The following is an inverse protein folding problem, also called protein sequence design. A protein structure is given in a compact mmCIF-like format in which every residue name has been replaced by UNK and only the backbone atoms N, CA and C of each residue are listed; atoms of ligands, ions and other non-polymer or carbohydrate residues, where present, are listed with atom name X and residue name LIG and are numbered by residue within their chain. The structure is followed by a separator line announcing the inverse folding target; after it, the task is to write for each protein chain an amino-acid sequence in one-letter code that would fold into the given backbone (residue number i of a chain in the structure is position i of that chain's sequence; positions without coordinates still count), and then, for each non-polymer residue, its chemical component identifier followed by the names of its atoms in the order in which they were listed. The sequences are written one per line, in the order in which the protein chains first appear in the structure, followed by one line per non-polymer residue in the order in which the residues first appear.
data_IF_625616147821
#
_entry.id   IF_625616147821
#
_cell.length_a   1.000
_cell.length_b   1.000
_cell.length_c   1.000
_cell.angle_alpha   90.00
_cell.angle_beta   90.00
_cell.angle_gamma   90.00
#
_symmetry.space_group_name_H-M   'P 1'
#
loop_
_entity.id
_entity.type
_entity.pdbx_description
1 polymer ?
#
# COMPACT_ATOMS: atom_id res chain seq x y z
N UNK A 1 17.70 -6.01 -50.79
CA UNK A 1 16.49 -6.89 -50.38
C UNK A 1 15.31 -6.53 -50.71
N UNK A 2 14.47 -6.99 -51.44
CA UNK A 2 13.42 -6.27 -52.02
C UNK A 2 12.27 -6.55 -50.82
N UNK A 3 11.49 -5.78 -50.39
CA UNK A 3 10.38 -5.85 -49.10
C UNK A 3 9.28 -7.20 -50.08
N UNK A 4 9.13 -8.13 -49.41
CA UNK A 4 7.68 -8.95 -50.05
C UNK A 4 6.38 -8.00 -50.04
N UNK A 5 6.18 -8.37 -51.01
CA UNK A 5 4.90 -6.90 -50.52
C UNK A 5 3.35 -8.48 -49.99
N UNK A 6 4.18 -9.75 -49.70
CA UNK A 6 2.69 -10.12 -48.62
C UNK A 6 2.48 -10.06 -47.11
N UNK A 7 3.81 -8.56 -47.06
CA UNK A 7 3.48 -8.62 -45.27
C UNK A 7 2.22 -7.07 -45.46
N UNK A 8 1.70 -6.43 -46.32
CA UNK A 8 0.62 -5.64 -46.45
C UNK A 8 -0.82 -6.01 -46.69
N UNK A 9 -0.94 -7.48 -46.65
CA UNK A 9 -2.18 -7.89 -46.85
C UNK A 9 -2.41 -8.76 -45.45
N UNK A 10 -1.48 -8.90 -44.75
CA UNK A 10 -2.08 -9.24 -43.58
C UNK A 10 -2.32 -8.01 -42.75
N UNK A 11 -1.73 -7.34 -43.03
CA UNK A 11 -2.13 -5.72 -41.70
C UNK A 11 -3.28 -4.96 -42.24
N UNK A 12 -3.95 -5.34 -43.78
CA UNK A 12 -5.40 -4.78 -44.07
C UNK A 12 -6.35 -5.51 -43.62
N UNK A 13 -6.20 -7.14 -43.10
CA UNK A 13 -7.61 -7.76 -42.69
C UNK A 13 -7.53 -7.88 -41.07
N UNK A 14 -7.22 -7.17 -40.38
CA UNK A 14 -7.47 -6.61 -39.15
C UNK A 14 -8.61 -5.40 -39.05
N UNK A 15 -8.29 -4.37 -39.72
CA UNK A 15 -8.95 -3.13 -39.79
C UNK A 15 -10.43 -3.34 -40.63
N UNK A 16 -11.07 -4.52 -41.02
CA UNK A 16 -12.55 -4.52 -41.46
C UNK A 16 -13.38 -5.62 -40.85
N UNK A 17 -13.45 -5.71 -39.79
CA UNK A 17 -14.81 -6.33 -39.17
C UNK A 17 -15.40 -5.38 -37.77
N UNK A 18 -15.68 -4.27 -38.38
CA UNK A 18 -16.43 -3.30 -37.51
C UNK A 18 -17.59 -3.63 -37.79
N UNK A 19 -18.42 -4.86 -37.92
CA UNK A 19 -19.65 -4.95 -37.71
C UNK A 19 -20.20 -4.16 -36.51
N UNK A 20 -21.17 -2.86 -37.18
CA UNK A 20 -21.84 -2.17 -36.61
C UNK A 20 -23.05 -2.92 -35.97
N UNK A 21 -22.55 -3.12 -35.13
CA UNK A 21 -23.66 -3.60 -33.45
C UNK A 21 -24.48 -2.62 -33.38
N UNK A 22 -25.84 -2.86 -33.97
CA UNK A 22 -26.86 -1.77 -33.36
C UNK A 22 -27.23 -1.62 -32.49
N UNK A 23 -26.13 -0.96 -31.45
CA UNK A 23 -26.82 -0.31 -29.94
C UNK A 23 -28.10 -0.27 -29.27
N UNK A 24 -28.60 0.85 -30.73
CA UNK A 24 -29.93 1.53 -30.25
C UNK A 24 -31.11 0.56 -30.10
N UNK A 25 -31.08 -0.54 -30.07
CA UNK A 25 -32.07 -1.60 -30.31
C UNK A 25 -31.88 -2.28 -28.31
N UNK A 26 -31.26 -1.77 -27.83
CA UNK A 26 -31.09 -1.78 -26.35
C UNK A 26 -31.24 -0.48 -25.41
N UNK A 27 -30.99 0.81 -26.06
CA UNK A 27 -31.01 1.62 -24.96
C UNK A 27 -32.27 1.66 -25.43
N UNK A 28 -32.63 2.79 -23.62
CA UNK A 28 -34.17 3.07 -23.42
C UNK A 28 -33.98 4.09 -23.89
N UNK A 29 -35.83 4.82 -24.39
CA UNK A 29 -36.38 5.93 -24.83
C UNK A 29 -35.13 7.05 -23.80
N UNK A 30 -34.20 8.25 -24.31
CA UNK A 30 -33.48 9.33 -23.94
C UNK A 30 -32.50 8.85 -23.53
N UNK A 31 -31.89 7.82 -23.97
CA UNK A 31 -30.61 7.21 -23.72
C UNK A 31 -29.95 7.50 -24.77
N UNK A 32 -28.05 8.05 -24.49
CA UNK A 32 -27.58 8.49 -25.57
C UNK A 32 -25.92 7.72 -25.23
N UNK A 33 -25.17 6.82 -26.00
CA UNK A 33 -24.03 6.49 -26.32
C UNK A 33 -23.21 7.47 -26.15
N UNK A 34 -22.17 7.58 -24.77
CA UNK A 34 -21.41 8.14 -25.08
C UNK A 34 -19.85 8.01 -25.32
N UNK A 35 -20.34 6.22 -25.14
CA UNK A 35 -18.49 6.06 -25.76
C UNK A 35 -19.00 4.58 -26.02
N UNK A 36 -18.33 3.82 -27.22
CA UNK A 36 -18.04 2.12 -26.89
C UNK A 36 -16.42 1.84 -27.27
N UNK A 37 -16.21 0.71 -26.75
CA UNK A 37 -15.11 0.06 -26.27
C UNK A 37 -15.07 -1.72 -26.94
N UNK A 38 -14.48 -1.41 -27.81
CA UNK A 38 -14.58 -3.00 -28.32
C UNK A 38 -13.38 -4.28 -27.95
N UNK A 39 -13.15 -5.31 -27.31
CA UNK A 39 -11.95 -5.78 -26.57
C UNK A 39 -12.47 -7.11 -26.56
N UNK A 40 -11.14 -8.25 -26.40
CA UNK A 40 -11.18 -9.35 -26.58
C UNK A 40 -11.16 -10.40 -25.07
N UNK A 41 -11.85 -11.39 -24.61
CA UNK A 41 -11.40 -11.88 -23.62
C UNK A 41 -11.64 -13.33 -23.78
N UNK A 42 -10.52 -14.26 -23.18
CA UNK A 42 -10.43 -15.66 -23.79
C UNK A 42 -10.77 -15.64 -25.47
N UNK A 43 -10.11 -14.91 -25.98
CA UNK A 43 -10.84 -15.16 -27.63
C UNK A 43 -12.19 -14.33 -28.09
N UNK A 44 -12.91 -14.07 -27.39
CA UNK A 44 -14.53 -14.04 -28.03
C UNK A 44 -14.06 -12.12 -27.35
N UNK A 45 -14.91 -11.16 -28.40
CA UNK A 45 -14.91 -10.09 -28.82
C UNK A 45 -16.20 -9.75 -28.01
N UNK A 46 -15.97 -8.62 -27.24
CA UNK A 46 -16.81 -8.00 -26.22
C UNK A 46 -16.80 -6.55 -26.84
N UNK A 47 -18.12 -6.08 -26.74
CA UNK A 47 -18.31 -4.38 -26.78
C UNK A 47 -18.71 -3.99 -25.94
N UNK A 48 -18.27 -3.02 -25.37
CA UNK A 48 -18.70 -2.08 -23.45
C UNK A 48 -19.23 -1.21 -24.21
N UNK A 49 -20.47 -0.58 -23.64
CA UNK A 49 -20.95 0.64 -23.99
C UNK A 49 -21.16 1.69 -22.84
N UNK A 50 -21.15 2.67 -23.19
CA UNK A 50 -21.53 3.60 -21.96
C UNK A 50 -22.50 4.41 -22.20
N UNK A 51 -23.12 4.38 -21.31
CA UNK A 51 -24.29 5.63 -21.56
C UNK A 51 -24.20 6.57 -19.95
N UNK A 52 -24.03 8.45 -20.44
CA UNK A 52 -23.68 8.95 -19.71
C UNK A 52 -22.55 8.89 -18.66
N UNK A 53 -21.80 8.42 -19.68
CA UNK A 53 -20.00 8.00 -19.08
C UNK A 53 -19.95 6.71 -17.77
N UNK A 54 -21.22 5.72 -17.87
CA UNK A 54 -21.03 4.91 -17.31
C UNK A 54 -20.72 4.03 -17.82
N UNK A 55 -20.33 2.26 -17.91
CA UNK A 55 -20.39 0.93 -18.46
C UNK A 55 -22.08 0.63 -17.94
N UNK A 56 -22.91 0.55 -18.81
CA UNK A 56 -24.09 0.35 -18.83
C UNK A 56 -24.22 -0.92 -19.96
N UNK A 57 -23.75 -1.53 -20.80
CA UNK A 57 -24.67 -2.46 -21.80
C UNK A 57 -23.48 -3.53 -21.87
N UNK A 58 -23.25 -4.76 -22.06
CA UNK A 58 -21.71 -5.56 -22.68
C UNK A 58 -22.95 -6.29 -23.43
N UNK A 59 -21.80 -6.12 -24.50
CA UNK A 59 -22.48 -7.15 -26.26
C UNK A 59 -21.22 -8.35 -26.49
N UNK A 60 -21.61 -9.58 -27.09
CA UNK A 60 -21.03 -10.56 -27.01
C UNK A 60 -20.59 -10.15 -28.67
N UNK A 61 -19.83 -10.99 -29.61
CA UNK A 61 -19.31 -11.14 -30.51
C UNK A 61 -20.06 -11.20 -31.69
N UNK A 62 -21.27 -11.44 -31.10
CA UNK A 62 -22.60 -11.59 -32.54
C UNK A 62 -23.69 -10.05 -32.38
N UNK A 63 -23.08 -9.55 -31.35
CA UNK A 63 -23.93 -7.78 -30.86
C UNK A 63 -25.04 -8.49 -30.17
N UNK A 64 -25.51 -9.75 -29.27
CA UNK A 64 -26.36 -9.66 -28.28
C UNK A 64 -26.11 -9.46 -27.23
N UNK A 65 -26.91 -9.17 -26.36
CA UNK A 65 -26.71 -8.44 -24.65
C UNK A 65 -26.73 -10.01 -24.22
N UNK A 66 -25.35 -9.52 -22.80
CA UNK A 66 -25.14 -10.10 -22.15
C UNK A 66 -25.79 -9.56 -21.03
N UNK A 67 -26.57 -10.66 -20.34
CA UNK A 67 -27.25 -11.00 -18.82
C UNK A 67 -26.84 -11.12 -17.74
N UNK A 68 -26.24 -12.17 -18.28
CA UNK A 68 -25.75 -12.62 -16.84
C UNK A 68 -24.61 -12.11 -16.22
N UNK A 69 -24.41 -11.60 -14.97
CA UNK A 69 -24.17 -10.70 -13.98
C UNK A 69 -22.43 -11.18 -14.15
N UNK A 70 -22.20 -12.51 -13.65
CA UNK A 70 -20.96 -13.66 -13.36
C UNK A 70 -20.62 -13.23 -14.66
N UNK A 71 -20.75 -13.99 -15.46
CA UNK A 71 -20.40 -12.95 -17.09
C UNK A 71 -19.57 -11.96 -17.14
N UNK A 72 -20.73 -11.03 -17.02
CA UNK A 72 -20.43 -9.39 -17.12
C UNK A 72 -18.94 -9.13 -16.08
N UNK A 73 -18.90 -9.40 -15.16
CA UNK A 73 -18.07 -9.24 -14.04
C UNK A 73 -16.91 -9.77 -14.22
N UNK A 74 -16.82 -11.13 -14.72
CA UNK A 74 -15.69 -11.61 -15.33
C UNK A 74 -14.70 -10.98 -16.06
N UNK A 75 -15.88 -10.69 -17.05
CA UNK A 75 -15.30 -9.77 -18.42
C UNK A 75 -14.72 -8.40 -18.39
N UNK A 76 -15.78 -7.99 -17.49
CA UNK A 76 -14.84 -6.47 -16.63
C UNK A 76 -13.81 -6.43 -15.96
N UNK A 77 -13.97 -7.42 -15.29
CA UNK A 77 -12.24 -7.57 -14.66
C UNK A 77 -10.84 -7.95 -15.33
N UNK A 78 -11.24 -8.61 -16.42
CA UNK A 78 -10.32 -8.64 -17.25
C UNK A 78 -9.83 -7.41 -17.85
N UNK A 79 -11.02 -6.77 -18.96
CA UNK A 79 -10.74 -5.86 -19.41
C UNK A 79 -9.88 -4.54 -18.37
N UNK A 80 -10.50 -4.30 -17.06
CA UNK A 80 -10.16 -3.18 -16.37
C UNK A 80 -9.08 -3.68 -15.93
N UNK A 81 -8.45 -5.10 -16.07
CA UNK A 81 -6.98 -5.23 -15.18
C UNK A 81 -5.94 -4.89 -16.31
N UNK A 82 -6.28 -5.38 -17.52
CA UNK A 82 -5.56 -5.14 -18.64
C UNK A 82 -5.59 -3.16 -19.02
N UNK A 83 -6.44 -2.21 -18.46
CA UNK A 83 -6.48 -0.73 -19.01
C UNK A 83 -6.11 -0.09 -17.89
N UNK A 84 -6.10 -0.94 -16.26
CA UNK A 84 -5.89 -0.29 -15.16
C UNK A 84 -5.32 -0.45 -13.74
N UNK A 85 -4.94 -1.61 -14.13
CA UNK A 85 -3.77 -2.52 -13.64
C UNK A 85 -2.71 -1.78 -13.37
N UNK A 86 -2.11 -0.64 -12.27
CA UNK A 86 -0.31 -0.56 -12.12
C UNK A 86 0.62 -1.56 -12.54
N UNK A 87 1.18 -1.09 -13.71
CA UNK A 87 2.42 -1.45 -13.77
C UNK A 87 3.49 -1.84 -12.93
N UNK A 88 4.06 -3.26 -13.27
CA UNK A 88 5.04 -3.91 -12.13
C UNK A 88 6.24 -2.89 -12.02
N UNK A 89 6.56 -1.95 -12.51
CA UNK A 89 7.90 -0.57 -12.85
C UNK A 89 7.09 0.29 -11.43
N UNK A 90 5.65 0.57 -11.49
CA UNK A 90 5.29 1.25 -10.30
C UNK A 90 4.95 0.68 -8.66
N UNK A 91 4.70 -0.81 -9.13
CA UNK A 91 4.27 -1.33 -7.78
C UNK A 91 5.73 -1.32 -7.33
N UNK A 92 6.62 -1.98 -8.02
CA UNK A 92 8.19 -1.63 -7.98
C UNK A 92 8.72 -0.21 -7.10
N UNK A 93 8.48 1.02 -7.69
CA UNK A 93 8.44 1.72 -6.94
C UNK A 93 7.99 2.46 -5.81
N UNK A 94 6.37 1.87 -5.59
CA UNK A 94 6.14 1.83 -4.17
C UNK A 94 7.01 0.98 -3.10
N UNK A 95 6.95 0.01 -3.73
CA UNK A 95 7.81 -0.91 -2.75
C UNK A 95 9.53 -0.65 -2.60
N UNK A 96 10.31 -0.02 -3.23
CA UNK A 96 11.19 0.52 -3.10
C UNK A 96 10.98 2.32 -2.11
N UNK A 97 9.99 2.90 -2.17
CA UNK A 97 9.69 3.41 -0.85
C UNK A 97 9.67 3.75 -0.08
N UNK A 98 9.01 1.92 0.41
CA UNK A 98 8.86 1.73 1.58
C UNK A 98 9.96 0.61 2.43
N UNK A 99 10.67 0.33 1.31
CA UNK A 99 11.91 -0.24 1.72
C UNK A 99 13.14 0.73 1.56
N UNK A 100 12.70 1.66 1.35
CA UNK A 100 13.49 3.33 1.55
C UNK A 100 13.62 3.59 2.99
N UNK A 101 12.47 3.76 3.24
CA UNK A 101 11.57 4.31 4.56
C UNK A 101 12.05 3.58 5.23
N UNK A 102 12.14 1.71 5.07
CA UNK A 102 12.55 1.36 6.37
C UNK A 102 14.29 1.20 6.54
N UNK A 103 14.93 1.16 5.52
CA UNK A 103 16.19 1.32 5.89
C UNK A 103 16.92 2.58 5.81
N UNK A 104 16.09 3.87 6.35
CA UNK A 104 16.06 5.41 6.99
C UNK A 104 16.48 5.19 8.43
N UNK A 105 15.71 4.22 9.06
CA UNK A 105 15.46 3.41 10.38
C UNK A 105 16.93 3.16 11.09
N UNK A 106 18.13 3.14 9.92
CA UNK A 106 19.46 2.04 9.82
C UNK A 106 20.40 3.11 9.55
N UNK A 107 20.10 4.51 9.33
CA UNK A 107 21.35 5.43 8.51
C UNK A 107 21.09 7.10 9.70
N UNK A 108 21.27 6.56 10.98
CA UNK A 108 21.59 7.28 11.78
C UNK A 108 23.17 7.83 12.22
N UNK A 109 23.88 8.76 11.94
CA UNK A 109 24.58 9.17 11.85
C UNK A 109 25.51 8.57 12.85
N UNK A 110 24.90 7.97 14.19
CA UNK A 110 25.75 7.65 15.55
C UNK A 110 26.63 5.77 14.34
N UNK A 111 25.85 5.17 14.16
CA UNK A 111 26.52 3.69 13.53
C UNK A 111 26.62 3.64 12.25
N UNK A 112 26.46 4.97 11.13
CA UNK A 112 26.41 4.80 9.78
C UNK A 112 27.74 4.02 9.66
N UNK A 113 29.31 3.84 9.80
CA UNK A 113 30.15 2.82 9.37
C UNK A 113 30.21 1.79 10.80
N UNK A 114 29.17 1.79 12.17
CA UNK A 114 29.73 0.46 13.12
C UNK A 114 29.56 -0.72 12.41
N UNK A 115 30.84 -1.13 12.76
CA UNK A 115 30.72 -3.27 12.70
C UNK A 115 29.81 -3.57 13.87
N UNK A 116 28.89 -2.97 14.49
CA UNK A 116 28.63 -3.10 15.90
C UNK A 116 27.40 -4.88 15.41
N UNK A 117 27.70 -5.32 16.07
CA UNK A 117 26.90 -6.47 15.63
C UNK A 117 26.31 -6.39 17.49
N UNK A 118 25.15 -6.45 17.94
CA UNK A 118 24.69 -6.72 18.67
C UNK A 118 24.20 -8.31 19.12
N UNK A 119 23.90 -9.25 19.78
CA UNK A 119 23.55 -10.36 19.84
C UNK A 119 21.90 -10.14 19.67
N UNK A 120 21.75 -11.48 18.63
CA UNK A 120 19.99 -11.39 18.14
C UNK A 120 19.75 -9.97 17.60
N UNK A 121 20.65 -9.00 17.01
CA UNK A 121 20.50 -8.03 16.12
C UNK A 121 19.22 -8.81 15.05
N UNK A 122 18.11 -8.18 15.10
CA UNK A 122 17.63 -8.78 13.09
C UNK A 122 17.59 -7.59 12.46
N UNK A 123 17.97 -8.09 11.67
CA UNK A 123 17.88 -7.47 10.15
C UNK A 123 17.35 -6.50 9.87
N UNK A 124 15.86 -6.33 10.00
CA UNK A 124 15.05 -5.69 10.21
C UNK A 124 14.25 -4.75 10.66
N UNK A 125 14.95 -4.79 12.09
CA UNK A 125 15.14 -3.28 13.03
C UNK A 125 16.59 -2.13 13.29
N UNK A 126 16.46 -1.16 13.11
CA UNK A 126 17.51 -0.21 12.75
C UNK A 126 18.46 -0.57 13.81
N UNK A 127 19.95 -0.07 13.37
CA UNK A 127 20.50 -0.44 14.50
C UNK A 127 20.86 0.24 15.65
N UNK A 128 20.24 1.69 15.44
CA UNK A 128 20.03 2.74 16.37
C UNK A 128 18.52 2.55 17.04
N UNK A 129 17.54 1.73 16.60
CA UNK A 129 16.74 1.46 17.24
C UNK A 129 16.65 -0.28 18.03
N UNK A 130 17.79 -1.17 17.68
CA UNK A 130 18.29 -2.44 18.34
C UNK A 130 19.16 -1.35 19.60
N UNK A 131 19.75 -0.62 19.41
CA UNK A 131 20.65 -0.31 20.75
C UNK A 131 19.46 0.62 21.68
N UNK A 132 18.84 1.31 21.30
CA UNK A 132 17.60 1.87 22.14
C UNK A 132 17.12 0.54 22.66
N UNK A 133 16.49 -0.19 21.98
CA UNK A 133 15.99 -1.40 22.81
C UNK A 133 17.16 -2.57 23.99
N UNK A 134 18.28 -2.82 23.48
CA UNK A 134 19.08 -2.93 24.50
C UNK A 134 19.20 -1.43 26.05
N UNK A 135 19.46 -0.49 25.63
CA UNK A 135 19.34 0.35 26.41
C UNK A 135 18.29 0.52 27.31
N UNK A 136 16.98 -0.09 27.21
CA UNK A 136 15.90 0.10 27.70
C UNK A 136 15.14 -1.14 28.15
N UNK A 137 16.20 -2.04 28.34
CA UNK A 137 15.93 -3.64 28.69
C UNK A 137 14.77 -3.86 27.88
N UNK A 138 13.88 -4.13 27.00
CA UNK A 138 13.14 -4.45 26.33
C UNK A 138 13.94 -6.04 25.73
N UNK A 139 15.15 -6.26 25.65
CA UNK A 139 14.98 -7.90 24.82
C UNK A 139 15.40 -8.84 26.17
N UNK A 140 15.20 -8.03 27.78
CA UNK A 140 15.23 -9.07 28.31
C UNK A 140 13.78 -8.80 29.37
N UNK A 141 13.32 -7.89 29.13
CA UNK A 141 12.03 -7.48 29.93
C UNK A 141 11.14 -7.11 29.00
N UNK A 142 10.66 -7.68 28.02
CA UNK A 142 9.56 -7.74 27.03
C UNK A 142 8.30 -6.61 26.92
N UNK A 143 8.16 -5.14 27.03
CA UNK A 143 7.09 -4.25 27.57
C UNK A 143 6.11 -4.53 25.69
N UNK A 144 5.28 -5.54 26.24
CA UNK A 144 4.28 -5.78 25.52
C UNK A 144 2.85 -5.26 25.44
N UNK A 145 2.63 -5.02 26.74
CA UNK A 145 1.25 -4.60 27.18
C UNK A 145 2.21 -3.88 28.48
N UNK A 146 0.62 -2.65 29.33
CA UNK A 146 1.38 -2.09 29.89
C UNK A 146 1.75 -3.13 31.44
N UNK A 147 1.20 -3.66 32.29
CA UNK A 147 1.52 -4.59 33.02
C UNK A 147 3.03 -5.32 32.82
N UNK A 148 3.97 -5.75 31.79
CA UNK A 148 5.11 -5.75 31.84
C UNK A 148 5.64 -4.71 31.15
N UNK A 149 6.00 -3.75 30.90
CA UNK A 149 6.27 -2.41 30.50
C UNK A 149 7.35 -2.06 31.82
N UNK A 150 6.56 -1.84 33.27
CA UNK A 150 6.83 -1.62 34.39
C UNK A 150 8.21 -2.50 34.88
N UNK A 151 8.43 -4.22 34.49
CA UNK A 151 9.67 -4.58 34.75
C UNK A 151 11.09 -3.76 33.80
N UNK A 152 10.78 -3.18 32.72
CA UNK A 152 12.15 -2.40 32.20
C UNK A 152 11.94 -1.48 32.64
N UNK A 153 10.58 -0.48 32.95
CA UNK A 153 11.36 0.59 34.18
C UNK A 153 11.86 0.74 35.54
N UNK A 154 11.39 -0.76 35.70
CA UNK A 154 12.45 -1.19 37.54
C UNK A 154 13.88 -1.59 37.31
N UNK A 155 14.08 -1.83 36.00
CA UNK A 155 15.58 -2.16 35.90
C UNK A 155 16.31 -1.05 35.36
N UNK A 156 15.64 -0.20 34.07
CA UNK A 156 16.14 1.38 33.78
C UNK A 156 16.33 2.30 35.41
N UNK A 157 15.44 2.40 36.36
CA UNK A 157 15.12 2.62 37.81
C UNK A 157 16.72 2.40 38.11
N UNK A 158 16.79 0.87 38.69
CA UNK A 158 17.92 0.29 38.50
C UNK A 158 18.88 0.64 38.35
N UNK A 159 19.06 0.21 37.63
CA UNK A 159 20.68 0.75 36.67
C UNK A 159 20.81 2.61 36.67
N UNK A 160 19.91 2.79 36.38
CA UNK A 160 20.70 4.59 35.59
C UNK A 160 19.80 5.46 36.97
N UNK A 161 19.11 5.07 37.95
CA UNK A 161 17.85 6.41 38.61
C UNK A 161 18.24 7.22 38.97
N UNK A 162 19.80 7.40 40.16
CA UNK A 162 20.66 8.59 40.31
C UNK A 162 20.88 10.29 38.76
N UNK A 163 21.43 9.02 37.76
CA UNK A 163 21.22 9.79 36.70
C UNK A 163 19.94 10.52 36.18
N UNK A 164 18.72 9.43 35.90
CA UNK A 164 17.49 9.79 35.39
C UNK A 164 16.37 10.57 36.17
N UNK A 165 17.09 10.57 37.53
CA UNK A 165 16.27 11.17 38.30
C UNK A 165 15.22 10.24 39.15
N UNK A 166 15.47 8.97 38.70
CA UNK A 166 13.97 8.09 39.14
C UNK A 166 14.10 8.37 40.16
N UNK A 167 12.77 8.23 41.34
CA UNK A 167 12.52 8.11 42.36
C UNK A 167 11.39 6.82 42.61
N UNK A 168 10.55 6.68 41.27
CA UNK A 168 9.36 5.57 41.06
C UNK A 168 9.66 5.01 39.74
N UNK A 169 10.35 3.95 39.50
CA UNK A 169 9.76 3.12 38.19
C UNK A 169 8.80 3.84 37.27
N UNK A 170 7.25 3.56 37.98
CA UNK A 170 6.43 4.20 37.25
C UNK A 170 6.09 5.73 36.75
N UNK A 171 7.41 6.33 37.02
CA UNK A 171 7.73 7.55 36.22
C UNK A 171 8.33 7.62 34.84
N UNK A 172 8.80 6.38 34.77
CA UNK A 172 9.81 5.83 33.36
C UNK A 172 8.72 5.15 32.51
N UNK A 173 7.84 4.01 33.33
CA UNK A 173 7.09 3.18 32.57
C UNK A 173 6.36 4.04 31.18
N UNK A 174 5.68 5.25 30.98
CA UNK A 174 4.84 5.76 30.40
C UNK A 174 5.94 6.09 29.34
N UNK A 175 6.90 6.48 29.19
CA UNK A 175 7.62 6.35 28.42
C UNK A 175 8.31 5.38 27.69
N UNK A 176 8.70 4.02 28.40
CA UNK A 176 8.75 2.87 28.02
C UNK A 176 7.81 2.04 27.17
N UNK A 177 6.69 2.36 27.46
CA UNK A 177 5.42 1.54 26.83
C UNK A 177 5.43 2.72 25.47
N UNK A 178 5.56 3.98 25.74
CA UNK A 178 5.51 4.52 24.07
C UNK A 178 6.29 4.03 23.26
N UNK A 179 7.65 4.57 23.60
CA UNK A 179 9.30 3.46 23.08
C UNK A 179 8.41 2.45 22.13
N UNK A 180 8.21 1.21 22.87
CA UNK A 180 8.06 0.18 22.99
C UNK A 180 6.76 0.04 21.85
N UNK A 181 5.33 0.47 22.07
CA UNK A 181 4.37 0.33 21.14
C UNK A 181 4.71 0.84 20.05
N UNK A 182 5.18 2.10 19.67
CA UNK A 182 5.30 2.75 18.67
C UNK A 182 6.61 2.01 17.71
N UNK A 183 7.47 1.16 18.21
CA UNK A 183 8.55 0.20 17.63
C UNK A 183 8.17 -0.99 16.99
N UNK A 184 6.74 -1.79 18.10
CA UNK A 184 6.40 -2.70 17.47
C UNK A 184 4.87 -2.61 16.43
N UNK A 185 4.48 -1.37 16.36
CA UNK A 185 3.47 -0.90 15.40
C UNK A 185 4.08 -0.61 14.22
N UNK A 186 5.16 0.16 14.42
CA UNK A 186 5.94 0.46 12.78
C UNK A 186 6.34 -0.88 12.31
N UNK A 187 7.21 -2.04 13.14
CA UNK A 187 7.20 -3.10 12.46
C UNK A 187 6.16 -3.99 12.42
N UNK A 188 5.10 -4.00 12.60
CA UNK A 188 3.83 -4.95 12.49
C UNK A 188 3.53 -4.19 10.97
N UNK A 189 3.09 -2.98 11.15
CA UNK A 189 2.52 -2.51 9.55
C UNK A 189 3.37 -2.45 8.46
N UNK A 190 4.90 -2.20 8.71
CA UNK A 190 5.49 -2.39 7.98
C UNK A 190 5.55 -3.56 6.97
N UNK A 191 5.92 -4.94 8.16
CA UNK A 191 5.33 -6.28 7.68
C UNK A 191 4.19 -6.17 7.36
N UNK A 192 3.02 -5.91 6.94
CA UNK A 192 1.68 -5.80 6.84
C UNK A 192 1.66 -5.20 5.83
N UNK A 193 2.78 -4.30 5.31
CA UNK A 193 2.67 -3.41 3.91
C UNK A 193 3.10 -4.58 2.79
N UNK A 194 4.58 -4.83 3.14
CA UNK A 194 5.41 -5.82 2.02
C UNK A 194 4.52 -6.80 2.01
N UNK A 195 3.67 -7.53 3.11
CA UNK A 195 2.25 -8.55 2.63
C UNK A 195 1.84 -8.23 1.88
N UNK A 196 1.09 -7.10 1.82
CA UNK A 196 0.09 -6.75 1.38
C UNK A 196 0.57 -6.82 -0.50
N UNK A 197 1.33 -5.82 -0.66
CA UNK A 197 2.54 -5.79 -1.79
C UNK A 197 2.84 -6.99 -2.48
N UNK A 198 3.40 -7.86 -1.91
CA UNK A 198 3.93 -8.84 -2.54
C UNK A 198 2.73 -10.21 -2.80
N UNK A 199 1.70 -9.86 -2.36
CA UNK A 199 -0.06 -10.62 -2.71
C UNK A 199 -0.68 -9.42 -3.69
N UNK A 200 -0.46 -8.11 -3.74
CA UNK A 200 -1.09 -7.67 -4.74
C UNK A 200 -1.56 -8.17 -6.04
N UNK A 201 -2.77 -8.09 -6.71
CA UNK A 201 -3.44 -8.75 -8.15
C UNK A 201 -4.61 -7.89 -8.60
N UNK A 202 -5.29 -7.92 -9.41
CA UNK A 202 -6.29 -7.35 -10.35
C UNK A 202 -7.24 -7.45 -9.25
N UNK A 203 -7.54 -8.69 -8.42
CA UNK A 203 -8.98 -8.47 -7.58
C UNK A 203 -9.09 -8.36 -6.28
N UNK A 204 -7.83 -7.66 -5.33
CA UNK A 204 -7.34 -6.91 -4.39
C UNK A 204 -6.71 -5.83 -4.52
N UNK A 205 -6.13 -5.22 -5.79
CA UNK A 205 -5.69 -4.26 -5.70
C UNK A 205 -5.88 -2.74 -5.20
N UNK A 206 -7.44 -2.25 -5.55
CA UNK A 206 -8.01 -1.33 -4.58
C UNK A 206 -7.71 -1.42 -3.35
N UNK A 207 -8.16 -2.52 -2.83
CA UNK A 207 -8.71 -3.10 -1.52
C UNK A 207 -7.25 -2.90 -1.06
N UNK A 208 -6.44 -3.46 -1.44
CA UNK A 208 -4.73 -3.61 -1.04
C UNK A 208 -4.37 -2.54 -0.67
N UNK A 209 -4.40 -1.43 -1.74
CA UNK A 209 -3.71 -0.32 -1.95
C UNK A 209 -4.53 0.90 -0.78
N UNK A 210 -5.67 0.61 -0.32
CA UNK A 210 -6.48 1.20 0.78
C UNK A 210 -6.13 1.07 2.14
N UNK A 211 -5.91 -0.39 2.22
CA UNK A 211 -5.48 -0.92 3.83
C UNK A 211 -3.91 -0.55 3.83
N UNK A 212 -3.14 -0.56 2.36
CA UNK A 212 -1.72 -0.01 2.74
C UNK A 212 -1.73 1.89 2.85
N UNK A 213 -2.70 2.62 2.41
CA UNK A 213 -2.49 3.83 2.59
C UNK A 213 -2.93 4.25 4.16
N UNK A 214 -3.93 3.31 4.85
CA UNK A 214 -4.12 3.13 5.91
C UNK A 214 -2.96 2.99 6.78
N UNK A 215 -2.66 1.79 6.74
CA UNK A 215 -1.23 1.42 7.53
C UNK A 215 0.10 2.30 7.07
N UNK A 216 -0.10 3.16 6.32
CA UNK A 216 1.04 4.34 5.95
C UNK A 216 0.53 5.39 6.85
N UNK A 217 -0.36 6.13 7.10
CA UNK A 217 -1.04 7.22 8.16
C UNK A 217 -0.22 6.83 9.63
N UNK A 218 -0.62 5.56 9.70
CA UNK A 218 -0.10 4.86 11.39
C UNK A 218 1.54 4.96 11.34
N UNK A 219 2.38 4.77 10.48
CA UNK A 219 3.95 4.86 10.31
C UNK A 219 4.15 6.20 10.77
N UNK A 220 3.69 7.72 10.20
CA UNK A 220 3.83 8.88 10.44
C UNK A 220 3.55 9.09 12.04
N UNK A 221 2.80 8.48 12.43
CA UNK A 221 2.34 8.22 14.42
C UNK A 221 3.37 7.82 15.27
N UNK A 222 3.72 6.88 14.43
CA UNK A 222 4.84 5.94 14.90
C UNK A 222 6.16 6.90 15.16
N UNK A 223 6.57 7.07 14.11
CA UNK A 223 7.64 7.89 13.70
C UNK A 223 7.38 9.35 15.19
N UNK A 224 6.88 10.14 15.04
CA UNK A 224 6.68 11.41 16.00
C UNK A 224 6.33 10.56 17.63
N UNK A 225 6.12 9.26 17.56
CA UNK A 225 6.00 8.73 19.42
C UNK A 225 7.12 7.88 19.50
N UNK A 226 8.52 7.86 18.86
CA UNK A 226 9.90 6.98 18.53
C UNK A 226 10.89 8.88 18.78
N UNK A 227 10.39 9.33 17.97
CA UNK A 227 11.37 11.14 18.06
C UNK A 227 11.32 11.59 18.85
N UNK A 228 9.84 11.41 19.44
CA UNK A 228 9.07 12.22 20.75
C UNK A 228 9.32 11.52 22.45
N UNK A 229 10.36 10.48 21.97
CA UNK A 229 10.19 9.97 23.27
C UNK A 229 11.53 10.36 24.41
N UNK A 230 10.97 10.73 25.97
CA UNK A 230 12.56 10.97 26.21
C UNK A 230 13.69 10.47 26.87
N UNK A 231 13.78 8.86 26.15
CA UNK A 231 15.22 8.41 25.87
C UNK A 231 15.80 8.98 25.17
N UNK A 232 15.34 9.46 23.95
CA UNK A 232 16.07 9.60 22.55
C UNK A 232 17.00 11.00 22.47
N UNK A 233 18.24 11.14 22.43
CA UNK A 233 18.61 12.03 22.01
C UNK A 233 17.57 13.04 20.61
N UNK A 234 17.64 14.18 21.03
CA UNK A 234 17.04 14.79 19.83
C UNK A 234 17.62 15.11 18.63
N UNK A 235 16.84 15.33 17.51
CA UNK A 235 17.82 15.31 15.79
C UNK A 235 18.46 16.44 15.76
N UNK A 236 19.31 16.84 15.07
CA UNK A 236 20.43 18.23 14.78
C UNK A 236 21.57 18.28 15.57
N UNK A 237 21.82 17.57 16.45
CA UNK A 237 22.75 17.69 17.85
C UNK A 237 22.58 18.73 18.95
N UNK A 238 21.06 18.89 19.01
CA UNK A 238 20.37 20.02 20.26
C UNK A 238 20.66 19.51 21.72
N UNK A 239 20.91 20.50 22.31
CA UNK A 239 20.93 19.94 23.94
C UNK A 239 19.94 19.11 24.46
N UNK A 240 19.97 17.82 25.01
CA UNK A 240 18.87 16.45 25.85
C UNK A 240 18.39 18.04 27.10
N UNK A 241 18.00 18.77 26.82
CA UNK A 241 17.61 19.85 28.15
C UNK A 241 16.50 18.87 28.80
N UNK A 242 15.08 18.28 28.28
CA UNK A 242 14.25 17.40 29.07
C UNK A 242 14.22 15.72 28.13
N UNK A 243 15.17 15.28 28.17
CA UNK A 243 15.36 13.97 27.59
C UNK A 243 16.52 12.99 28.66
N UNK A 244 16.32 11.73 28.61
CA UNK A 244 17.30 10.99 29.38
C UNK A 244 18.85 10.96 28.77
N UNK A 245 18.90 10.84 27.36
CA UNK A 245 19.73 10.00 26.05
C UNK A 245 20.15 9.04 26.34
N UNK A 246 19.30 8.30 26.79
CA UNK A 246 19.95 6.58 26.56
C UNK A 246 19.56 6.06 25.39
N UNK A 247 18.70 6.57 24.19
CA UNK A 247 18.10 6.14 23.02
C UNK A 247 19.17 7.24 22.06
N UNK A 248 20.12 6.45 21.14
CA UNK A 248 20.64 7.53 20.16
C UNK A 248 19.38 7.89 19.34
N UNK A 249 19.88 9.37 18.59
CA UNK A 249 18.70 9.67 17.83
C UNK A 249 18.56 8.95 16.13
N UNK A 250 17.69 9.10 16.20
CA UNK A 250 17.15 8.30 14.53
C UNK A 250 16.49 8.98 13.71
N UNK A 251 16.53 8.63 12.24
CA UNK A 251 16.80 9.80 11.13
C UNK A 251 15.81 8.73 10.46
N UNK A 252 14.29 9.36 10.26
CA UNK A 252 13.47 8.80 9.85
C UNK A 252 13.73 9.83 8.58
N UNK A 253 12.89 9.32 7.44
CA UNK A 253 13.65 10.53 6.02
C UNK A 253 11.86 10.58 5.36
N UNK A 254 10.92 10.83 5.85
CA UNK A 254 9.97 11.31 6.10
C UNK A 254 9.34 11.64 3.92
N UNK A 255 10.33 11.77 3.45
CA UNK A 255 10.38 11.99 2.06
C UNK A 255 9.71 10.59 1.53
N UNK A 256 10.03 9.46 1.81
CA UNK A 256 9.62 8.42 0.94
C UNK A 256 8.44 8.10 1.90
N UNK A 257 7.96 8.26 2.91
CA UNK A 257 6.55 7.71 2.95
C UNK A 257 5.59 8.74 2.54
N UNK A 258 5.93 10.53 2.05
CA UNK A 258 5.12 11.30 1.56
C UNK A 258 5.15 10.71 0.18
N UNK A 259 6.61 10.11 -0.50
CA UNK A 259 6.24 9.94 -2.07
C UNK A 259 5.37 8.27 -2.06
N UNK A 260 5.33 7.81 -1.37
CA UNK A 260 4.48 6.65 -1.31
C UNK A 260 3.61 6.59 -1.41
N UNK A 261 2.69 7.58 -0.34
CA UNK A 261 1.23 8.20 -0.13
C UNK A 261 1.13 8.90 -1.53
N UNK A 262 1.44 9.60 -1.99
CA UNK A 262 1.58 10.24 -3.28
C UNK A 262 1.09 9.00 -4.33
N UNK A 263 2.07 8.04 -4.85
CA UNK A 263 1.87 6.58 -5.56
C UNK A 263 0.43 6.53 -5.49
N UNK A 264 0.22 5.79 -4.11
CA UNK A 264 -0.68 4.91 -3.25
C UNK A 264 -1.88 5.54 -3.86
N UNK A 265 -2.48 6.87 -3.94
CA UNK A 265 -3.08 7.97 -4.40
C UNK A 265 -3.55 7.99 -5.60
N UNK A 266 -2.17 7.98 -6.46
CA UNK A 266 -2.91 7.92 -7.90
C UNK A 266 -3.18 6.81 -8.11
N UNK A 267 -2.28 5.44 -7.86
CA UNK A 267 -2.92 3.99 -8.04
C UNK A 267 -4.36 3.77 -7.61
N UNK A 268 -5.21 4.38 -6.80
CA UNK A 268 -5.92 4.51 -6.59
C UNK A 268 -7.48 5.25 -7.05
N UNK A 269 -6.32 5.91 -8.03
CA UNK A 269 -7.62 6.77 -9.06
C UNK A 269 -7.83 6.53 -9.85
N UNK A 270 -6.76 5.82 -10.25
CA UNK A 270 -6.89 4.72 -11.87
C UNK A 270 -7.36 3.07 -11.41
N UNK A 271 -7.50 2.63 -9.92
CA UNK A 271 -7.67 1.43 -9.83
C UNK A 271 -9.36 1.32 -9.59
N UNK A 272 -9.78 2.40 -9.25
CA UNK A 272 -11.42 2.45 -8.85
C UNK A 272 -12.22 1.63 -10.04
N UNK A 273 -12.10 1.32 -10.88
CA UNK A 273 -13.03 0.70 -11.41
C UNK A 273 -12.52 -0.85 -11.13
N UNK A 274 -11.27 -1.53 -10.87
CA UNK A 274 -11.19 -2.57 -10.21
C UNK A 274 -12.02 -2.54 -9.04
N UNK A 275 -11.76 -1.84 -8.45
CA UNK A 275 -12.64 -1.95 -6.74
C UNK A 275 -14.33 -2.38 -6.99
N UNK A 276 -14.66 -1.69 -8.11
CA UNK A 276 -16.33 -2.01 -8.36
C UNK A 276 -16.69 -2.64 -9.61
N UNK A 277 -15.87 -3.70 -10.05
CA UNK A 277 -16.52 -4.45 -11.74
C UNK A 277 -17.32 -5.60 -10.89
N UNK A 278 -17.11 -5.99 -10.08
CA UNK A 278 -18.57 -7.13 -9.05
C UNK A 278 -20.04 -6.14 -9.29
N UNK A 279 -19.77 -5.22 -8.45
CA UNK A 279 -21.24 -3.90 -8.46
C UNK A 279 -21.80 -3.73 -9.44
N UNK A 280 -20.84 -3.11 -10.68
CA UNK A 280 -20.65 -2.57 -11.75
C UNK A 280 -21.57 -4.35 -12.37
N UNK A 281 -20.64 -5.41 -12.95
CA UNK A 281 -21.59 -6.50 -13.64
C UNK A 281 -22.88 -7.09 -12.74
N UNK A 282 -23.13 -7.04 -11.46
CA UNK A 282 -24.39 -6.69 -10.88
C UNK A 282 -25.63 -6.00 -11.58
N UNK A 283 -25.37 -4.51 -11.73
CA UNK A 283 -25.45 -3.50 -12.16
C UNK A 283 -26.41 -3.80 -13.80
N UNK A 284 -25.24 -4.32 -14.64
CA UNK A 284 -25.48 -4.32 -15.74
C UNK A 284 -26.54 -5.35 -15.97
N UNK A 285 -25.90 -6.56 -15.78
CA UNK A 285 -26.77 -7.75 -15.58
C UNK A 285 -28.34 -7.44 -14.94
N UNK A 286 -28.40 -6.82 -14.28
CA UNK A 286 -30.09 -6.86 -13.78
C UNK A 286 -30.51 -5.97 -15.00
N UNK A 287 -29.91 -4.80 -15.39
CA UNK A 287 -30.53 -3.62 -16.22
C UNK A 287 -30.11 -4.57 -17.64
N UNK A 288 -29.86 -5.60 -18.14
CA UNK A 288 -29.95 -6.25 -19.16
C UNK A 288 -31.00 -7.46 -19.79
N UNK A 289 -31.26 -8.03 -18.16
CA UNK A 289 -32.61 -8.41 -18.14
C UNK A 289 -33.91 -7.63 -18.48
N UNK A 290 -33.78 -6.41 -18.00
CA UNK A 290 -34.96 -5.43 -18.21
C UNK A 290 -35.18 -4.78 -19.39
N UNK A 291 -34.16 -5.07 -20.34
CA UNK A 291 -33.95 -4.40 -21.66
C UNK A 291 -34.12 -5.50 -22.64
N UNK A 292 -34.37 -6.69 -21.93
CA UNK A 292 -34.77 -8.27 -23.27
C UNK A 292 -36.51 -8.07 -23.13
#
# INVERSE_FOLDING_TARGET
MRPTTSLLVGLLFVLSVASCVDVSRYLNTGESVSKEETFTVDGSFYTLVYVGGNPTILLDNNGNLVSDSAIISRVLMVHFSEMYYPSQAELNALRSDFDRYEASRNNGDFYKNSSIKLPGMNKSVGVEEEVCRYSLFLNVFPCTNSSNCIYSAMQLCDEFGDALGCSDPRDLQPHVEKFSFANMGMTRDMNRIFALLDNLSSKNIYAGLTEIKTLTGNLDDYEKDLEGTKFRLPQGGEKCNDCYGLCPRIWINETYLTGAIEKIDAMLGDTALLGDYNAQGARMGSEAVARL
#
